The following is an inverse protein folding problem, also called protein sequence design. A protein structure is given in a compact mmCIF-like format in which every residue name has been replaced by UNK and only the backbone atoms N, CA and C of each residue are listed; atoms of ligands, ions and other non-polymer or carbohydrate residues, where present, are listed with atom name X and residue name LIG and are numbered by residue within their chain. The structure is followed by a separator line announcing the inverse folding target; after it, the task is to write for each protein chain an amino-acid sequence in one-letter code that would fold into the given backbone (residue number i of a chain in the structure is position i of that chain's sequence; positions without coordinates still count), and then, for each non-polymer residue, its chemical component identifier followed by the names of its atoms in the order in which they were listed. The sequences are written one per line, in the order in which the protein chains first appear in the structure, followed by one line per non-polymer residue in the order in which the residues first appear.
data_IF_643906242105
#
_entry.id   IF_643906242105
#
_cell.length_a   1.000
_cell.length_b   1.000
_cell.length_c   1.000
_cell.angle_alpha   90.00
_cell.angle_beta   90.00
_cell.angle_gamma   90.00
#
_symmetry.space_group_name_H-M   'P 1'
#
loop_
_entity.id
_entity.type
_entity.pdbx_description
1 polymer ?
#
# COMPACT_ATOMS: atom_id res chain seq x y z
N UNK A 1 29.18 -39.34 -1.39
CA UNK A 1 28.44 -37.43 -0.97
C UNK A 1 28.57 -37.52 0.54
N UNK A 2 29.42 -36.70 0.48
CA UNK A 2 29.20 -36.79 2.40
C UNK A 2 28.34 -36.03 2.98
N UNK A 3 27.66 -36.20 4.13
CA UNK A 3 26.54 -36.03 4.66
C UNK A 3 26.52 -34.43 5.25
N UNK A 4 27.47 -33.36 5.17
CA UNK A 4 27.78 -31.88 4.75
C UNK A 4 27.69 -31.66 3.29
N UNK A 5 27.40 -32.50 1.85
CA UNK A 5 27.17 -31.78 1.31
C UNK A 5 25.03 -32.28 1.01
N UNK A 6 24.78 -33.23 1.39
CA UNK A 6 23.46 -33.60 1.28
C UNK A 6 22.86 -32.33 2.40
N UNK A 7 23.52 -31.90 3.76
CA UNK A 7 22.99 -31.18 4.58
C UNK A 7 22.97 -29.46 3.73
N UNK A 8 24.08 -29.32 3.24
CA UNK A 8 23.97 -27.73 2.26
C UNK A 8 23.40 -27.96 1.35
N UNK A 9 22.85 -29.02 0.27
CA UNK A 9 21.65 -28.92 -0.35
C UNK A 9 20.57 -28.96 0.03
N UNK A 10 20.32 -30.04 1.00
CA UNK A 10 18.72 -29.64 1.54
C UNK A 10 18.68 -28.16 2.02
N UNK A 11 19.22 -27.53 2.62
CA UNK A 11 19.47 -26.06 3.60
C UNK A 11 19.20 -25.09 1.73
N UNK A 12 20.09 -25.27 1.07
CA UNK A 12 20.24 -24.88 -0.12
C UNK A 12 18.48 -24.85 -0.78
N UNK A 13 18.08 -26.22 -1.00
CA UNK A 13 16.73 -26.37 -1.84
C UNK A 13 15.73 -25.40 -0.51
N UNK A 14 15.58 -25.64 0.46
CA UNK A 14 14.51 -24.99 1.46
C UNK A 14 15.33 -23.37 1.68
N UNK A 15 16.20 -22.91 1.62
CA UNK A 15 16.15 -21.67 1.29
C UNK A 15 15.35 -21.46 0.15
N UNK A 16 15.61 -22.03 -1.49
CA UNK A 16 14.75 -21.77 -2.33
C UNK A 16 13.34 -21.48 -2.54
N UNK A 17 12.71 -22.70 -1.75
CA UNK A 17 11.39 -23.03 -1.63
C UNK A 17 10.96 -21.30 -1.07
N UNK A 18 12.14 -20.68 -0.43
CA UNK A 18 11.46 -19.32 0.70
C UNK A 18 10.77 -18.27 -0.45
N UNK A 19 11.49 -18.72 -2.15
CA UNK A 19 11.08 -17.43 -3.17
C UNK A 19 9.96 -17.49 -3.75
N UNK A 20 9.17 -19.22 -3.65
CA UNK A 20 8.02 -19.15 -4.17
C UNK A 20 6.51 -19.39 -3.01
N UNK A 21 6.76 -19.07 -2.04
CA UNK A 21 5.34 -18.46 -1.22
C UNK A 21 5.01 -17.24 -1.53
N UNK A 22 4.06 -17.11 -2.67
CA UNK A 22 2.97 -15.72 -3.43
C UNK A 22 3.15 -15.13 -1.86
N UNK A 23 3.98 -14.14 -2.08
CA UNK A 23 4.06 -12.89 -0.68
C UNK A 23 2.60 -12.38 -0.99
N UNK A 24 1.96 -12.36 0.50
CA UNK A 24 0.53 -11.98 0.48
C UNK A 24 0.99 -10.35 -0.09
N UNK A 25 -0.03 -10.07 -0.94
CA UNK A 25 0.06 -8.69 -2.17
C UNK A 25 -1.22 -7.68 -0.98
N UNK A 26 -1.46 -8.15 -0.55
CA UNK A 26 -2.58 -6.93 0.28
C UNK A 26 -1.52 -5.66 1.50
N UNK A 27 -1.87 -4.55 0.88
CA UNK A 27 -1.07 -3.32 1.72
C UNK A 27 -0.14 -2.99 0.99
N UNK A 28 0.19 -1.74 1.34
CA UNK A 28 1.33 -0.69 0.95
C UNK A 28 2.98 -1.06 1.51
N UNK A 29 3.57 -1.91 0.93
CA UNK A 29 4.75 -2.35 1.78
C UNK A 29 4.44 -2.90 3.03
N UNK A 30 5.73 -3.23 4.36
CA UNK A 30 5.75 -4.35 4.91
C UNK A 30 4.72 -4.22 6.34
N UNK A 31 4.82 -3.14 6.64
CA UNK A 31 4.13 -2.88 7.87
C UNK A 31 2.34 -3.02 7.87
N UNK A 32 1.85 -1.99 6.72
CA UNK A 32 0.35 -2.35 6.36
C UNK A 32 0.22 -3.79 5.60
N UNK A 33 1.20 -4.45 4.76
CA UNK A 33 0.87 -5.65 4.97
C UNK A 33 0.96 -6.90 5.66
N UNK A 34 1.63 -6.92 6.82
CA UNK A 34 1.40 -7.53 8.05
C UNK A 34 0.43 -7.29 8.67
N UNK A 35 -0.19 -6.19 9.03
CA UNK A 35 -1.47 -5.49 9.37
C UNK A 35 -2.73 -6.21 8.59
N UNK A 36 -2.52 -6.33 7.08
CA UNK A 36 -3.64 -6.51 6.74
C UNK A 36 -3.91 -8.04 6.39
N UNK A 37 -2.74 -8.60 6.54
CA UNK A 37 -2.62 -10.11 6.69
C UNK A 37 -3.22 -11.05 8.15
N UNK A 38 -3.10 -9.97 9.32
CA UNK A 38 -3.85 -10.03 10.72
C UNK A 38 -5.24 -10.52 10.80
N UNK A 39 -5.82 -9.36 9.88
CA UNK A 39 -7.00 -8.93 10.02
C UNK A 39 -7.49 -9.79 8.64
N UNK A 40 -7.18 -10.68 8.05
CA UNK A 40 -7.92 -11.78 7.41
C UNK A 40 -7.44 -12.55 7.24
N UNK A 41 -6.42 -13.24 8.15
CA UNK A 41 -5.97 -14.49 8.95
C UNK A 41 -7.07 -15.32 9.28
N UNK A 42 -8.32 -15.04 10.16
CA UNK A 42 -9.11 -15.52 10.36
C UNK A 42 -10.32 -15.53 9.54
N UNK A 43 -10.19 -15.80 7.88
CA UNK A 43 -11.01 -15.84 6.94
C UNK A 43 -10.39 -16.56 6.09
N UNK A 44 -10.42 -16.21 4.62
CA UNK A 44 -10.77 -16.58 3.20
C UNK A 44 -9.16 -15.90 3.16
N UNK A 45 -8.17 -15.95 3.44
CA UNK A 45 -6.82 -15.63 2.99
C UNK A 45 -6.83 -15.34 1.38
N UNK A 46 -6.91 -16.97 0.90
CA UNK A 46 -6.60 -16.69 -0.66
C UNK A 46 -7.88 -15.88 -1.85
N UNK A 47 -8.78 -15.90 -1.15
CA UNK A 47 -9.86 -15.15 -1.28
C UNK A 47 -9.49 -13.80 -1.41
N UNK A 48 -9.26 -13.28 -0.08
CA UNK A 48 -8.87 -11.83 0.08
C UNK A 48 -7.40 -11.29 -1.19
N UNK A 49 -6.24 -12.03 -0.78
CA UNK A 49 -5.33 -11.87 -1.17
C UNK A 49 -5.26 -11.58 -3.00
N UNK A 50 -6.38 -12.61 -3.47
CA UNK A 50 -6.70 -12.94 -4.71
C UNK A 50 -7.32 -11.37 -5.50
N UNK A 51 -8.03 -10.74 -4.57
CA UNK A 51 -9.04 -9.35 -4.04
C UNK A 51 -7.82 -8.30 -4.85
N UNK A 52 -6.45 -8.35 -3.87
CA UNK A 52 -5.36 -7.36 -3.76
C UNK A 52 -4.93 -7.39 -5.08
N UNK A 53 -4.60 -9.01 -5.35
CA UNK A 53 -3.61 -8.76 -6.25
C UNK A 53 -4.24 -8.37 -7.98
N UNK A 54 -5.94 -8.50 -7.85
CA UNK A 54 -6.89 -7.75 -9.07
C UNK A 54 -6.73 -6.39 -9.12
N UNK A 55 -6.83 -6.05 -7.86
CA UNK A 55 -7.15 -4.57 -7.25
C UNK A 55 -5.68 -3.88 -7.71
N UNK A 56 -4.31 -4.32 -7.10
CA UNK A 56 -3.17 -3.81 -7.97
C UNK A 56 -2.77 -3.71 -9.50
N UNK A 57 -3.27 -5.24 -10.10
CA UNK A 57 -3.54 -5.04 -11.50
C UNK A 57 -4.38 -3.98 -12.57
N UNK A 58 -5.59 -3.74 -11.21
CA UNK A 58 -6.10 -2.19 -12.01
C UNK A 58 -5.16 -1.13 -12.13
N UNK A 59 -5.31 -0.67 -10.53
CA UNK A 59 -3.90 0.19 -10.38
C UNK A 59 -3.06 0.44 -10.91
N UNK A 60 -2.02 -0.39 -11.16
CA UNK A 60 -0.73 0.04 -11.92
C UNK A 60 -0.56 -0.93 -13.06
N UNK A 61 -1.37 -2.10 -13.29
CA UNK A 61 -1.37 -2.41 -14.89
C UNK A 61 -2.33 -1.35 -15.69
N UNK A 62 -3.29 -1.43 -15.67
CA UNK A 62 -4.41 -1.27 -16.60
C UNK A 62 -4.54 0.57 -16.57
N UNK A 63 -3.70 0.78 -15.21
CA UNK A 63 -3.93 2.51 -15.05
C UNK A 63 -5.59 2.96 -15.32
N UNK A 64 -6.27 2.19 -14.48
CA UNK A 64 -7.68 2.29 -14.16
C UNK A 64 -8.21 3.31 -13.18
N UNK A 65 -9.01 4.25 -13.24
CA UNK A 65 -9.41 5.24 -12.58
C UNK A 65 -9.25 4.47 -10.87
N UNK A 66 -8.78 4.76 -9.90
CA UNK A 66 -8.83 4.53 -8.45
C UNK A 66 -9.92 4.21 -7.99
N UNK A 67 -11.12 5.31 -8.00
CA UNK A 67 -12.34 5.21 -7.35
C UNK A 67 -13.08 4.07 -8.01
N UNK A 68 -12.81 3.88 -9.00
CA UNK A 68 -13.65 2.31 -9.85
C UNK A 68 -12.55 1.00 -9.20
N UNK A 69 -11.39 0.87 -9.48
CA UNK A 69 -10.73 0.10 -8.76
C UNK A 69 -10.97 -0.74 -7.04
N UNK A 70 -11.10 0.39 -6.44
CA UNK A 70 -11.54 0.71 -4.99
C UNK A 70 -12.96 -0.29 -4.84
N UNK A 71 -13.80 0.41 -6.38
CA UNK A 71 -15.19 -0.22 -6.62
C UNK A 71 -15.26 -1.64 -7.08
N UNK A 72 -14.62 -2.07 -7.41
CA UNK A 72 -14.25 -3.69 -8.15
C UNK A 72 -13.14 -4.31 -7.33
N UNK A 73 -12.42 -3.83 -6.63
CA UNK A 73 -12.02 -4.24 -4.85
C UNK A 73 -13.30 -4.99 -4.15
N UNK A 74 -13.80 -3.82 -3.73
CA UNK A 74 -14.92 -3.71 -2.73
C UNK A 74 -15.71 -5.03 -3.05
N UNK A 75 -16.33 -4.79 -4.26
CA UNK A 75 -17.27 -6.20 -4.80
C UNK A 75 -16.55 -7.54 -4.89
N UNK A 76 -15.17 -7.72 -5.36
CA UNK A 76 -14.50 -8.57 -5.22
C UNK A 76 -14.89 -9.55 -3.73
N UNK A 77 -14.22 -8.74 -2.56
CA UNK A 77 -14.56 -9.06 -0.58
C UNK A 77 -16.34 -9.28 -0.88
N UNK A 78 -16.77 -8.67 -1.53
CA UNK A 78 -18.98 -8.90 -1.17
C UNK A 78 -19.12 -10.22 -1.90
N UNK A 79 -18.66 -10.59 -2.86
CA UNK A 79 -18.48 -12.24 -3.25
C UNK A 79 -18.21 -12.98 -2.48
N UNK A 80 -17.42 -12.84 -1.18
CA UNK A 80 -16.80 -14.11 -1.11
C UNK A 80 -17.83 -14.90 -0.26
N UNK A 81 -17.96 -16.25 -0.03
CA UNK A 81 -19.10 -16.92 1.13
C UNK A 81 -18.68 -16.47 2.88
N UNK A 82 -17.27 -16.03 2.78
CA UNK A 82 -16.98 -15.79 4.38
C UNK A 82 -17.81 -14.73 4.50
N UNK A 83 -18.47 -15.03 5.88
CA UNK A 83 -19.31 -14.02 6.82
C UNK A 83 -18.41 -13.06 7.12
N UNK A 84 -17.26 -13.44 8.21
CA UNK A 84 -15.98 -12.67 8.47
C UNK A 84 -15.31 -11.69 7.05
N UNK A 85 -15.18 -12.04 6.07
CA UNK A 85 -14.56 -11.48 5.01
C UNK A 85 -15.49 -10.23 4.93
N UNK A 86 -16.87 -10.56 4.48
CA UNK A 86 -17.92 -9.90 3.70
C UNK A 86 -18.39 -8.64 4.91
N UNK A 87 -18.38 -8.63 6.54
CA UNK A 87 -18.65 -8.02 8.07
C UNK A 87 -17.61 -7.50 7.95
N UNK A 88 -16.42 -8.25 8.66
CA UNK A 88 -15.16 -7.49 8.95
C UNK A 88 -14.09 -6.58 8.09
N UNK A 89 -13.68 -8.22 7.09
CA UNK A 89 -12.84 -7.63 5.72
C UNK A 89 -12.62 -6.42 5.16
N UNK A 90 -13.73 -6.76 4.56
CA UNK A 90 -14.63 -5.64 3.37
C UNK A 90 -14.62 -4.53 4.19
N UNK A 91 -15.44 -3.96 5.31
CA UNK A 91 -15.56 -2.52 5.54
C UNK A 91 -14.15 -2.52 6.05
N UNK A 92 -13.21 -2.95 6.56
CA UNK A 92 -11.60 -2.34 6.77
C UNK A 92 -10.83 -1.98 5.27
N UNK A 93 -10.54 -2.84 4.99
CA UNK A 93 -9.86 -3.12 3.40
C UNK A 93 -10.82 -2.02 2.54
N UNK A 94 -12.23 -2.15 2.33
CA UNK A 94 -12.89 -0.82 1.52
C UNK A 94 -12.57 0.87 2.08
N UNK A 95 -12.34 0.26 3.67
CA UNK A 95 -12.36 2.34 3.97
C UNK A 95 -10.43 2.61 4.30
N UNK A 96 -9.71 1.48 4.48
CA UNK A 96 -8.43 2.30 3.64
C UNK A 96 -8.37 2.28 2.30
N UNK A 97 -8.85 1.39 0.99
CA UNK A 97 -8.35 1.94 -0.25
C UNK A 97 -8.94 3.36 -0.52
N UNK A 98 -10.58 3.53 -0.29
CA UNK A 98 -10.99 4.90 -0.38
C UNK A 98 -10.28 5.81 -0.13
N UNK A 99 -10.19 6.12 1.23
CA UNK A 99 -9.00 6.81 2.19
C UNK A 99 -7.79 6.95 1.80
N UNK A 100 -7.35 6.21 1.40
CA UNK A 100 -6.06 6.25 0.44
C UNK A 100 -6.46 7.03 -1.20
N UNK A 101 -6.71 6.29 -1.58
CA UNK A 101 -7.31 7.54 -2.86
C UNK A 101 -7.69 8.79 -2.92
N UNK A 102 -8.77 9.03 -1.96
CA UNK A 102 -9.31 10.84 -1.17
C UNK A 102 -7.47 10.96 -0.99
N UNK A 103 -7.00 10.81 -0.68
CA UNK A 103 -6.13 11.46 0.20
C UNK A 103 -4.90 11.72 -1.08
N UNK A 104 -4.70 10.90 -1.85
CA UNK A 104 -3.63 11.07 -3.06
C UNK A 104 -4.17 12.06 -4.22
N UNK A 105 -5.79 12.21 -4.02
CA UNK A 105 -6.66 12.89 -5.09
C UNK A 105 -6.48 14.93 -3.87
N UNK A 106 -5.88 14.70 -2.75
CA UNK A 106 -5.84 15.89 -2.46
C UNK A 106 -4.61 16.46 -2.46
N UNK A 107 -3.69 15.84 -2.37
CA UNK A 107 -2.38 15.95 -2.78
C UNK A 107 -1.97 16.24 -4.11
N UNK A 108 -2.57 15.32 -5.07
CA UNK A 108 -2.36 15.94 -6.63
C UNK A 108 -3.05 17.26 -7.26
N UNK A 109 -3.79 17.91 -6.22
CA UNK A 109 -4.24 19.28 -6.17
C UNK A 109 -4.05 20.35 -5.66
N UNK A 110 -3.12 20.11 -4.10
CA UNK A 110 -2.13 20.76 -4.04
C UNK A 110 -1.13 21.34 -4.55
N UNK A 111 -0.13 20.60 -5.63
CA UNK A 111 0.34 20.55 -6.04
C UNK A 111 0.15 21.06 -7.40
N UNK A 112 -1.01 21.41 -8.15
CA UNK A 112 -1.43 21.82 -9.42
C UNK A 112 -1.92 22.61 -8.75
N UNK A 113 -2.03 23.67 -7.57
CA UNK A 113 -2.78 24.96 -7.39
C UNK A 113 -0.85 25.70 -7.12
N UNK A 114 -0.31 25.19 -7.37
CA UNK A 114 1.29 26.00 -6.91
C UNK A 114 1.40 26.32 -8.70
N UNK A 115 0.83 27.19 -9.01
CA UNK A 115 0.84 28.25 -9.87
C UNK A 115 2.13 29.17 -9.97
N UNK A 116 3.59 28.74 -10.14
CA UNK A 116 4.63 29.36 -10.80
C UNK A 116 4.27 30.59 -10.70
N UNK A 117 4.07 32.42 -9.49
CA UNK A 117 4.46 33.53 -10.47
C UNK A 117 4.99 33.64 -11.39
N UNK A 118 4.64 34.78 -12.61
CA UNK A 118 5.14 35.02 -13.60
C UNK A 118 6.70 35.41 -13.48
N UNK A 119 7.49 35.26 -13.95
CA UNK A 119 9.49 35.62 -13.78
C UNK A 119 9.64 36.66 -14.46
N UNK A 120 9.10 37.82 -13.31
CA UNK A 120 9.57 39.12 -13.41
C UNK A 120 9.15 39.68 -12.03
N UNK A 121 10.19 39.56 -10.79
CA UNK A 121 10.40 40.73 -10.01
C UNK A 121 11.87 40.18 -9.00
N UNK A 122 12.81 40.99 -9.18
CA UNK A 122 13.92 40.89 -8.56
C UNK A 122 13.64 40.41 -6.72
N UNK A 123 14.57 39.38 -6.35
CA UNK A 123 14.48 38.67 -4.95
C UNK A 123 14.67 39.63 -4.25
N UNK A 124 13.44 39.80 -3.23
CA UNK A 124 13.72 40.46 -1.92
C UNK A 124 14.02 39.83 -0.71
N UNK A 125 15.26 39.91 -0.37
CA UNK A 125 16.05 39.17 0.77
C UNK A 125 15.01 38.98 1.95
N UNK A 126 14.39 38.26 2.55
CA UNK A 126 13.60 38.07 3.75
C UNK A 126 14.77 37.52 4.45
N UNK A 127 15.16 38.45 5.57
CA UNK A 127 16.31 38.43 6.79
C UNK A 127 15.73 37.78 7.54
N UNK A 128 17.06 36.96 8.60
CA UNK A 128 16.95 35.65 9.58
C UNK A 128 16.87 36.52 11.04
N UNK A 129 14.78 36.66 11.05
CA UNK A 129 14.56 37.31 12.58
C UNK A 129 13.91 35.98 13.09
N UNK A 130 14.65 35.11 12.91
CA UNK A 130 13.64 33.77 13.95
C UNK A 130 14.69 33.02 14.70
N UNK A 131 15.84 32.89 14.38
CA UNK A 131 17.16 32.51 15.28
C UNK A 131 17.28 33.30 16.98
N UNK A 132 17.18 34.36 16.61
CA UNK A 132 17.90 35.62 17.83
C UNK A 132 16.71 35.19 18.83
N UNK A 133 15.70 34.84 18.58
CA UNK A 133 14.63 34.48 19.87
C UNK A 133 14.68 33.09 20.76
N UNK A 134 15.48 32.52 20.43
CA UNK A 134 15.94 31.01 21.21
C UNK A 134 16.92 30.73 21.46
N UNK A 135 17.92 32.31 21.72
CA UNK A 135 19.16 32.30 22.37
C UNK A 135 19.01 32.64 24.23
N UNK A 136 17.48 33.74 24.32
CA UNK A 136 17.61 33.67 25.21
C UNK A 136 16.81 33.21 26.91
N UNK A 137 16.41 32.26 26.35
CA UNK A 137 15.80 31.32 27.10
C UNK A 137 16.68 30.30 27.81
#
# INVERSE_FOLDING_TARGET
MSLQMQVRFASLLLAAQIFETEAWKCGIGPVSSAISYMIAFPSDVVGVDRCCIEHDALVDGLHLDREEADRIFCQCLESSDSWYVRNIVKPLFCTSVRLYTKWIDRTTREESTVTIPPADQPQQQVEASHIENLRRM
#
